data_IF_324120678747
#
_entry.id   IF_324120678747
#
_cell.length_a   1.000
_cell.length_b   1.000
_cell.length_c   1.000
_cell.angle_alpha   90.00
_cell.angle_beta   90.00
_cell.angle_gamma   90.00
#
_symmetry.space_group_name_H-M   'P 1'
#
loop_
_entity.id
_entity.type
_entity.pdbx_description
1 polymer ?
#
# COMPACT_ATOMS: atom_id res chain seq x y z
N UNK A 1 6.93 7.88 30.22
CA UNK A 1 6.79 6.90 29.05
C UNK A 1 7.97 7.52 28.37
N UNK A 2 8.99 6.52 27.54
CA UNK A 2 9.72 7.20 26.50
C UNK A 2 9.21 7.75 25.85
N UNK A 3 9.66 8.67 24.61
CA UNK A 3 9.26 9.22 23.71
C UNK A 3 9.41 7.86 22.56
N UNK A 4 8.38 7.38 22.09
CA UNK A 4 8.69 6.60 20.91
C UNK A 4 8.88 7.46 19.49
N UNK A 5 10.44 7.22 19.69
CA UNK A 5 11.24 6.84 18.38
C UNK A 5 10.87 6.60 17.20
N UNK A 6 10.11 6.91 16.37
CA UNK A 6 9.91 6.66 14.94
C UNK A 6 10.30 7.29 13.83
N UNK A 7 10.70 6.71 13.17
CA UNK A 7 11.16 6.78 11.98
C UNK A 7 10.04 8.43 10.87
N UNK A 8 11.11 9.15 10.81
CA UNK A 8 9.95 10.32 9.92
C UNK A 8 9.44 9.72 8.62
N UNK A 9 10.00 8.63 7.73
CA UNK A 9 9.71 8.08 6.67
C UNK A 9 10.03 6.65 6.69
N UNK A 10 9.24 5.48 6.25
CA UNK A 10 9.34 4.60 6.21
C UNK A 10 9.22 4.15 4.78
N UNK A 11 10.08 3.24 4.33
CA UNK A 11 9.59 3.13 2.58
C UNK A 11 9.78 1.63 2.49
N UNK A 12 9.00 1.00 1.52
CA UNK A 12 8.97 -0.59 0.99
C UNK A 12 8.74 -0.22 -0.47
N UNK A 13 9.16 -1.08 -1.01
CA UNK A 13 9.21 -1.64 -2.50
C UNK A 13 8.49 -3.59 -2.55
N UNK A 14 6.99 -3.33 -3.01
CA UNK A 14 6.50 -4.38 -3.08
C UNK A 14 5.65 -4.77 -4.57
N UNK A 15 5.96 -6.18 -4.71
CA UNK A 15 4.69 -6.83 -5.79
C UNK A 15 3.86 -6.53 -5.80
N UNK A 16 2.71 -6.39 -6.67
CA UNK A 16 1.54 -6.65 -6.77
C UNK A 16 1.30 -8.25 -6.89
N UNK A 17 0.44 -8.32 -5.68
CA UNK A 17 -0.07 -9.90 -5.44
C UNK A 17 -1.06 -9.95 -6.91
N UNK A 18 -1.16 -11.40 -7.09
CA UNK A 18 -2.02 -11.34 -8.25
C UNK A 18 -2.91 -12.45 -8.00
N UNK A 19 -4.59 -13.03 -8.43
CA UNK A 19 -5.51 -13.50 -8.15
C UNK A 19 -6.01 -13.69 -9.72
N UNK A 20 -5.70 -14.46 -10.40
CA UNK A 20 -5.81 -14.76 -11.72
C UNK A 20 -5.30 -13.71 -12.20
N UNK A 21 -5.81 -12.92 -13.41
CA UNK A 21 -5.66 -11.65 -14.04
C UNK A 21 -5.46 -10.56 -13.02
N UNK A 22 -6.44 -10.50 -12.10
CA UNK A 22 -6.48 -9.18 -11.42
C UNK A 22 -5.43 -8.94 -10.12
N UNK A 23 -5.02 -7.70 -10.37
CA UNK A 23 -3.83 -6.79 -9.49
C UNK A 23 -4.46 -6.81 -8.05
N UNK A 24 -3.72 -6.83 -7.22
CA UNK A 24 -3.90 -6.37 -5.74
C UNK A 24 -2.39 -5.59 -5.78
N UNK A 25 -3.00 -4.40 -5.00
CA UNK A 25 -1.97 -3.50 -3.70
C UNK A 25 -1.89 -3.79 -2.22
N UNK A 26 -1.04 -4.48 -2.23
CA UNK A 26 -1.11 -4.72 -0.54
C UNK A 26 0.20 -4.03 0.05
N UNK A 27 0.04 -3.06 0.98
CA UNK A 27 1.28 -3.35 2.14
C UNK A 27 0.99 -3.94 3.40
N UNK A 28 1.84 -4.92 4.12
CA UNK A 28 1.87 -5.34 5.61
C UNK A 28 2.66 -4.92 6.35
N UNK A 29 2.70 -4.40 7.46
CA UNK A 29 3.64 -3.46 7.74
C UNK A 29 3.04 -3.42 9.74
N UNK A 30 4.13 -3.86 10.55
CA UNK A 30 4.26 -2.69 11.69
C UNK A 30 4.32 -1.24 11.87
N UNK A 31 4.56 -1.21 11.08
CA UNK A 31 5.05 0.12 10.59
C UNK A 31 3.77 1.28 10.44
N UNK A 32 2.69 0.89 9.70
CA UNK A 32 1.50 0.90 9.81
C UNK A 32 0.68 1.90 10.80
N UNK A 33 0.88 0.96 11.99
CA UNK A 33 0.33 1.11 13.42
C UNK A 33 1.15 2.98 13.70
N UNK A 34 2.65 2.46 13.72
CA UNK A 34 3.39 3.52 14.64
C UNK A 34 3.13 4.42 13.16
N UNK A 35 2.66 4.64 11.83
CA UNK A 35 2.52 5.82 11.58
C UNK A 35 1.04 6.62 11.75
N UNK A 36 0.17 5.81 12.64
CA UNK A 36 -0.77 6.04 12.83
C UNK A 36 -2.06 5.14 12.05
N UNK A 37 -2.00 4.36 11.13
CA UNK A 37 -2.98 3.84 10.52
C UNK A 37 -3.24 2.62 11.50
N UNK A 38 -4.32 2.56 12.49
CA UNK A 38 -4.66 1.34 13.74
C UNK A 38 -5.83 0.11 12.26
N UNK A 39 -5.54 -1.15 12.91
CA UNK A 39 -6.79 -1.88 12.44
C UNK A 39 -8.17 -1.23 13.05
N UNK A 40 -9.27 -1.60 12.14
CA UNK A 40 -10.26 -1.17 12.17
C UNK A 40 -10.40 0.47 11.80
N UNK A 41 -9.53 1.30 11.82
CA UNK A 41 -10.10 2.70 11.25
C UNK A 41 -10.43 2.46 9.50
N UNK A 42 -11.12 3.71 9.76
CA UNK A 42 -11.79 4.33 8.20
C UNK A 42 -10.58 4.90 7.62
N UNK A 43 -10.41 4.71 6.14
CA UNK A 43 -9.34 5.63 5.24
C UNK A 43 -10.19 6.09 4.11
N UNK A 44 -9.49 6.93 3.50
CA UNK A 44 -9.65 8.01 1.89
C UNK A 44 -8.58 7.78 1.55
N UNK A 45 -8.75 7.30 -0.08
CA UNK A 45 -8.37 7.41 -1.23
C UNK A 45 -8.14 8.61 -1.97
N UNK A 46 -6.76 9.26 -2.38
CA UNK A 46 -6.22 10.27 -2.76
C UNK A 46 -5.79 9.55 -4.36
N UNK A 47 -6.29 9.88 -5.34
CA UNK A 47 -5.92 9.17 -6.78
C UNK A 47 -4.56 10.32 -7.36
N UNK A 48 -3.32 10.18 -7.26
CA UNK A 48 -2.92 10.82 -7.92
C UNK A 48 -2.39 11.65 -9.64
N UNK A 49 -1.82 11.98 -9.62
CA UNK A 49 -2.27 12.71 -11.09
C UNK A 49 -1.45 11.49 -11.96
N UNK A 50 -2.54 11.42 -13.07
CA UNK A 50 -2.49 10.57 -14.12
C UNK A 50 -2.06 8.79 -13.71
N UNK A 51 -1.43 8.22 -14.16
CA UNK A 51 -0.77 6.78 -13.69
C UNK A 51 0.05 6.76 -12.80
N UNK A 52 0.54 8.10 -11.22
CA UNK A 52 1.36 8.40 -11.02
C UNK A 52 1.35 7.72 -9.47
N UNK A 53 0.23 6.72 -9.56
CA UNK A 53 -0.19 6.32 -7.73
C UNK A 53 -1.41 6.76 -7.08
N UNK A 54 -1.20 7.19 -5.94
CA UNK A 54 -2.50 7.32 -4.91
C UNK A 54 -1.95 7.74 -3.79
N UNK A 55 -2.50 8.31 -2.80
CA UNK A 55 -2.08 7.85 -1.29
C UNK A 55 -3.55 8.29 -0.67
N UNK A 56 -3.22 7.17 0.59
CA UNK A 56 -4.16 7.27 1.74
C UNK A 56 -4.12 7.85 3.01
N UNK A 57 -4.78 8.07 3.71
CA UNK A 57 -5.00 9.27 4.68
C UNK A 57 -6.13 8.54 5.47
N UNK A 58 -6.22 8.86 6.89
CA UNK A 58 -7.42 8.67 7.87
C UNK A 58 -8.63 9.39 7.30
N UNK A 59 -9.58 8.48 7.45
CA UNK A 59 -11.02 9.44 7.02
C UNK A 59 -11.79 9.90 8.58
N UNK A 60 -12.82 10.77 7.49
CA UNK A 60 -13.70 11.18 8.45
C UNK A 60 -15.08 10.16 8.36
N UNK A 61 -16.11 10.17 8.95
CA UNK A 61 -16.99 8.45 8.42
C UNK A 61 -17.51 8.71 7.18
N UNK A 62 -17.44 10.01 6.70
CA UNK A 62 -18.71 10.62 5.33
C UNK A 62 -17.81 10.28 3.77
N UNK A 63 -16.05 10.22 4.59
CA UNK A 63 -14.96 10.13 3.14
C UNK A 63 -14.41 8.99 3.34
N UNK A 64 -14.99 8.02 4.18
CA UNK A 64 -14.40 6.42 4.05
C UNK A 64 -14.54 5.80 3.21
N UNK A 65 -13.69 4.91 2.45
CA UNK A 65 -14.22 4.32 1.34
C UNK A 65 -13.72 2.94 1.40
N UNK A 66 -12.37 2.74 2.71
CA UNK A 66 -11.91 1.50 2.62
C UNK A 66 -11.48 1.74 3.93
N UNK A 67 -10.74 0.20 4.85
CA UNK A 67 -10.85 -0.21 6.20
C UNK A 67 -9.23 -0.87 6.44
N UNK A 68 -8.27 -0.25 7.64
CA UNK A 68 -7.07 -0.83 7.40
C UNK A 68 -8.03 -1.86 8.01
N UNK A 69 -7.18 -3.12 7.83
CA UNK A 69 -7.32 -4.77 8.53
C UNK A 69 -5.69 -5.04 9.36
N UNK A 70 -6.35 -5.76 10.16
CA UNK A 70 -5.32 -6.96 10.53
C UNK A 70 -4.88 -8.23 10.15
N UNK A 71 -3.81 -8.86 9.97
CA UNK A 71 -3.41 -9.91 9.25
C UNK A 71 -2.50 -10.43 10.37
N UNK A 72 -3.42 -12.16 10.32
CA UNK A 72 -2.43 -13.60 11.09
C UNK A 72 -1.61 -14.23 9.71
N UNK A 73 -0.59 -14.81 9.92
CA UNK A 73 0.34 -15.48 9.75
C UNK A 73 -0.31 -17.12 9.86
N UNK A 74 -0.25 -17.99 8.65
CA UNK A 74 -0.47 -19.51 9.25
C UNK A 74 1.04 -19.69 9.87
N UNK A 75 0.82 -20.07 11.24
CA UNK A 75 1.78 -20.32 12.12
C UNK A 75 2.66 -20.97 11.67
N UNK A 76 2.19 -22.30 10.65
CA UNK A 76 3.85 -23.13 9.86
C UNK A 76 4.32 -22.26 8.91
N UNK A 77 4.27 -21.26 8.65
CA UNK A 77 4.83 -20.14 7.40
C UNK A 77 6.23 -19.07 7.99
N UNK A 78 5.65 -18.81 9.08
CA UNK A 78 6.53 -17.87 9.96
C UNK A 78 6.72 -17.89 11.54
N UNK A 79 7.87 -18.41 11.82
CA UNK A 79 8.28 -18.91 13.30
C UNK A 79 7.68 -17.56 14.22
N UNK A 80 7.40 -16.69 13.94
CA UNK A 80 7.25 -15.14 14.85
C UNK A 80 6.11 -14.53 14.34
N UNK A 81 5.35 -15.32 13.26
CA UNK A 81 4.16 -15.07 13.51
C UNK A 81 3.32 -13.49 13.97
N UNK A 82 3.92 -12.74 12.86
CA UNK A 82 3.74 -11.44 13.58
C UNK A 82 2.45 -10.97 13.13
N UNK A 83 1.57 -10.60 14.28
CA UNK A 83 0.42 -9.51 13.60
C UNK A 83 0.46 -8.18 13.07
N UNK A 84 0.68 -8.30 11.73
CA UNK A 84 0.57 -7.35 10.88
C UNK A 84 -0.70 -6.23 10.90
N UNK A 85 -0.38 -4.96 10.67
CA UNK A 85 -1.50 -3.94 10.14
C UNK A 85 -1.52 -4.17 8.80
N UNK A 86 -2.47 -4.06 7.82
CA UNK A 86 -2.61 -4.43 6.73
C UNK A 86 -3.45 -3.16 5.88
N UNK A 87 -2.79 -2.57 4.81
CA UNK A 87 -3.64 -1.87 3.87
C UNK A 87 -4.09 -2.62 2.61
N UNK A 88 -5.17 -3.00 1.72
CA UNK A 88 -4.89 -3.57 0.24
C UNK A 88 -5.96 -2.90 -0.09
N UNK A 89 -6.07 -2.75 -1.65
CA UNK A 89 -6.82 -2.42 -2.48
C UNK A 89 -6.59 -3.41 -3.69
N UNK A 90 -7.87 -4.02 -3.90
CA UNK A 90 -8.64 -4.98 -5.16
C UNK A 90 -9.46 -4.19 -6.10
N UNK A 91 -9.92 -3.13 -5.93
CA UNK A 91 -10.21 -2.46 -7.17
C UNK A 91 -9.76 -2.12 -8.23
N UNK A 92 -9.72 -3.09 -9.31
CA UNK A 92 -8.94 -2.94 -10.49
C UNK A 92 -9.39 -1.24 -10.89
N UNK A 93 -11.01 -0.99 -10.92
CA UNK A 93 -10.93 0.63 -11.67
C UNK A 93 -9.67 1.58 -11.32
N UNK A 94 -9.49 1.46 -9.65
CA UNK A 94 -8.53 2.61 -9.26
C UNK A 94 -7.22 1.87 -9.73
N UNK A 95 -6.50 0.87 -9.69
CA UNK A 95 -5.59 0.30 -9.71
C UNK A 95 -5.17 0.84 -10.81
N UNK A 96 -5.78 0.23 -12.32
CA UNK A 96 -5.76 0.55 -13.72
C UNK A 96 -5.68 2.30 -13.85
N UNK A 97 -6.47 3.04 -13.45
CA UNK A 97 -6.83 4.37 -13.35
C UNK A 97 -5.34 5.14 -12.68
N UNK A 98 -4.52 4.05 -11.62
CA UNK A 98 -3.18 4.53 -10.89
C UNK A 98 -1.98 3.92 -11.16
N UNK A 99 -2.17 2.68 -11.67
CA UNK A 99 -0.47 2.31 -12.19
C UNK A 99 -0.83 1.94 -13.65
N UNK A 100 -0.08 1.93 -14.60
CA UNK A 100 0.70 1.32 -15.85
C UNK A 100 0.51 0.07 -15.45
N UNK A 101 -0.09 -0.86 -16.66
CA UNK A 101 -0.65 -1.97 -17.09
C UNK A 101 0.76 -3.10 -16.80
N UNK A 102 1.58 -2.45 -17.72
CA UNK A 102 3.33 -2.89 -16.93
C UNK A 102 3.70 -3.32 -16.17
N UNK A 103 3.17 -2.79 -14.94
CA UNK A 103 3.73 -2.10 -13.80
C UNK A 103 4.02 -3.53 -12.52
N UNK A 104 5.33 -3.96 -12.83
CA UNK A 104 5.31 -4.90 -11.79
C UNK A 104 5.05 -4.81 -10.10
N UNK A 105 6.06 -3.74 -10.03
CA UNK A 105 6.23 -3.61 -8.08
C UNK A 105 5.50 -1.94 -8.52
N UNK A 106 5.73 -1.39 -6.98
CA UNK A 106 5.29 -0.23 -6.24
C UNK A 106 6.12 0.23 -5.49
N UNK A 107 6.08 1.14 -5.25
CA UNK A 107 6.95 1.81 -4.03
C UNK A 107 5.81 2.15 -3.20
N UNK A 108 6.04 2.18 -1.77
CA UNK A 108 5.24 2.54 -0.62
C UNK A 108 6.24 3.11 0.43
N UNK A 109 5.75 4.82 0.70
CA UNK A 109 6.20 6.12 1.24
C UNK A 109 5.19 5.64 2.12
N UNK A 110 5.52 6.03 4.00
CA UNK A 110 4.95 5.67 4.93
C UNK A 110 5.45 7.03 5.60
N UNK A 111 4.54 7.88 6.52
CA UNK A 111 4.48 8.55 7.08
C UNK A 111 3.60 9.16 7.51
N UNK A 112 3.53 9.81 9.31
CA UNK A 112 2.84 10.20 10.15
C UNK A 112 1.04 10.48 9.13
N UNK A 113 0.20 9.32 9.30
CA UNK A 113 -1.05 10.22 8.89
C UNK A 113 -1.26 9.70 7.28
N UNK A 114 -0.26 9.61 6.96
CA UNK A 114 -0.24 9.06 5.19
C UNK A 114 0.54 8.30 4.73
N UNK A 115 0.01 7.26 4.03
CA UNK A 115 0.93 6.91 3.06
C UNK A 115 0.41 6.64 1.56
N UNK A 116 1.62 6.76 0.85
CA UNK A 116 2.02 6.67 -0.46
C UNK A 116 2.07 5.96 -1.56
N UNK A 117 1.50 5.35 -2.38
CA UNK A 117 2.02 4.17 -3.01
C UNK A 117 2.13 5.10 -4.75
N UNK A 118 3.39 4.15 -5.45
CA UNK A 118 3.56 5.04 -6.71
C UNK A 118 3.91 3.99 -7.46
N UNK A 119 4.04 3.50 -8.87
CA UNK A 119 4.64 2.81 -9.40
C UNK A 119 6.16 2.62 -9.83
N UNK A 120 6.53 1.78 -9.52
CA UNK A 120 7.98 1.62 -10.14
C UNK A 120 7.88 1.04 -11.57
N UNK A 121 8.63 2.30 -12.14
CA UNK A 121 9.39 2.06 -13.27
C UNK A 121 10.13 0.65 -13.73
N UNK A 122 9.13 0.23 -14.37
CA UNK A 122 10.21 -1.29 -15.47
C UNK A 122 10.95 -1.18 -16.39
N UNK A 123 11.91 -0.34 -16.49
CA UNK A 123 12.88 0.02 -17.01
C UNK A 123 13.73 -1.10 -18.47
N UNK A 124 13.27 -2.33 -18.02
CA UNK A 124 13.25 -3.22 -19.38
C UNK A 124 11.94 -2.49 -20.61
N UNK A 125 10.72 -2.89 -19.91
CA UNK A 125 9.64 -2.69 -20.58
C UNK A 125 9.59 -1.09 -21.50
N UNK A 126 9.94 -0.13 -20.98
CA UNK A 126 9.97 1.32 -21.43
C UNK A 126 11.25 1.16 -22.60
N UNK A 127 12.09 0.71 -22.76
CA UNK A 127 12.92 -0.31 -24.08
C UNK A 127 12.07 -0.27 -24.84
N UNK A 128 11.08 -1.36 -25.20
CA UNK A 128 10.44 -2.09 -25.96
C UNK A 128 9.31 -1.33 -26.39
N UNK A 129 9.06 -0.42 -26.23
CA UNK A 129 7.79 0.61 -26.45
C UNK A 129 8.26 1.74 -27.41
N UNK A 130 9.77 1.95 -27.67
CA UNK A 130 10.01 2.92 -27.98
C UNK A 130 10.73 2.24 -29.44
N UNK A 131 10.79 1.03 -29.38
CA UNK A 131 10.97 0.88 -31.30
C UNK A 131 9.88 -0.17 -32.13
#
# INVERSE_FOLDING_TARGET
MLPIVSPSVVTKQLAFNRVGDKRKVRVSSNFLDVMGFKPGMGIAVEPGEGMGGFSVIPATDELQTHQVYQRRYQPKSRSNNPLETVIEFSGQGLIDKCFPRYTERFHVEMRKGRVVFTPVANRAFAIADRF
#
